data_IF_995758642406
#
_entry.id   IF_995758642406
#
_cell.length_a   1.000
_cell.length_b   1.000
_cell.length_c   1.000
_cell.angle_alpha   90.00
_cell.angle_beta   90.00
_cell.angle_gamma   90.00
#
_symmetry.space_group_name_H-M   'P 1'
#
loop_
_entity.id
_entity.type
_entity.pdbx_description
1 polymer ?
#
# COMPACT_ATOMS: atom_id res chain seq x y z
N UNK A 1 15.83 23.33 16.95
CA UNK A 1 15.29 22.56 15.88
C UNK A 1 15.35 21.25 16.26
N UNK A 2 16.51 20.30 16.39
CA UNK A 2 17.07 18.90 16.67
C UNK A 2 16.18 18.45 17.08
N UNK A 3 16.22 19.31 18.90
CA UNK A 3 15.54 18.54 19.82
C UNK A 3 13.75 18.76 19.53
N UNK A 4 13.11 19.68 18.89
CA UNK A 4 12.02 19.30 18.58
C UNK A 4 11.56 17.76 18.09
N UNK A 5 11.97 17.75 16.83
CA UNK A 5 12.36 16.14 15.86
C UNK A 5 12.57 15.58 16.54
N UNK A 6 13.60 15.11 17.93
CA UNK A 6 13.56 13.76 18.61
C UNK A 6 12.64 13.98 19.98
N UNK A 7 12.09 15.48 20.42
CA UNK A 7 10.80 14.85 21.14
C UNK A 7 9.99 14.72 20.46
N UNK A 8 9.18 14.93 19.28
CA UNK A 8 8.43 14.46 18.35
C UNK A 8 8.48 12.69 17.94
N UNK A 9 9.19 12.88 17.09
CA UNK A 9 10.00 10.73 17.18
C UNK A 9 9.73 10.18 18.56
N UNK A 10 10.58 10.88 19.80
CA UNK A 10 10.47 10.22 20.98
C UNK A 10 9.03 9.83 21.82
N UNK A 11 8.31 11.03 21.53
CA UNK A 11 6.69 10.81 21.97
C UNK A 11 5.71 10.05 20.69
N UNK A 12 6.26 9.68 19.88
CA UNK A 12 5.54 8.79 18.94
C UNK A 12 6.00 7.43 19.77
N UNK A 13 7.40 7.09 20.05
CA UNK A 13 8.15 6.14 20.72
C UNK A 13 7.46 5.66 22.29
N UNK A 14 7.39 6.69 23.05
CA UNK A 14 6.88 6.14 23.93
C UNK A 14 5.30 6.11 23.90
N UNK A 15 4.28 6.75 23.47
CA UNK A 15 3.47 6.31 23.10
C UNK A 15 3.31 4.07 22.20
N UNK A 16 4.40 3.96 21.83
CA UNK A 16 4.22 2.66 21.26
C UNK A 16 4.91 1.69 22.05
N UNK A 17 5.76 2.12 23.26
CA UNK A 17 6.21 1.35 24.21
C UNK A 17 5.69 1.76 25.03
N UNK A 18 5.00 2.44 25.48
CA UNK A 18 3.77 1.98 26.57
C UNK A 18 2.66 0.94 26.41
N UNK A 19 2.49 0.64 24.88
CA UNK A 19 1.58 -0.21 24.48
C UNK A 19 1.44 -1.00 24.04
N UNK A 20 2.70 -1.99 24.90
CA UNK A 20 2.60 -3.42 24.65
C UNK A 20 1.39 -4.43 25.48
N UNK A 21 0.20 -3.75 26.11
CA UNK A 21 -0.53 -4.75 26.53
C UNK A 21 -1.57 -3.23 26.88
N UNK A 22 -2.41 -3.26 25.54
CA UNK A 22 -3.45 -3.00 25.72
C UNK A 22 -4.34 -4.41 25.41
N UNK A 23 -5.75 -4.45 26.04
CA UNK A 23 -6.30 -5.63 26.67
C UNK A 23 -7.22 -5.76 24.78
N UNK A 24 -7.33 -6.63 24.05
CA UNK A 24 -7.60 -7.16 23.08
C UNK A 24 -6.93 -6.89 21.53
N UNK A 25 -5.44 -7.06 21.82
CA UNK A 25 -4.05 -7.43 20.85
C UNK A 25 -4.97 -8.41 19.50
N UNK A 26 -4.99 -7.72 18.83
CA UNK A 26 -5.35 -8.57 17.34
C UNK A 26 -3.54 -8.70 17.06
N UNK A 27 -3.65 -10.25 16.55
CA UNK A 27 -1.98 -10.62 16.24
C UNK A 27 -1.12 -9.90 14.95
N UNK A 28 -0.24 -9.67 15.47
CA UNK A 28 0.32 -8.93 14.11
C UNK A 28 0.26 -9.12 12.83
N UNK A 29 0.28 -8.26 12.28
CA UNK A 29 -0.06 -8.60 10.25
C UNK A 29 0.84 -9.60 9.95
N UNK A 30 0.83 -10.69 9.83
CA UNK A 30 1.53 -11.82 9.16
C UNK A 30 2.22 -11.59 7.78
N UNK A 31 3.76 -10.81 7.83
CA UNK A 31 4.45 -10.86 6.70
C UNK A 31 4.33 -11.62 5.53
N UNK A 32 3.74 -13.01 6.10
CA UNK A 32 4.20 -14.11 5.00
C UNK A 32 2.59 -14.15 4.54
N UNK A 33 1.31 -13.53 4.34
CA UNK A 33 0.31 -13.38 3.90
C UNK A 33 0.72 -12.48 2.74
N UNK A 34 1.72 -11.01 2.25
CA UNK A 34 1.73 -10.60 1.46
C UNK A 34 2.48 -11.47 0.02
N UNK A 35 2.11 -11.41 -0.78
CA UNK A 35 3.16 -11.85 -2.01
C UNK A 35 4.13 -11.29 -2.27
N UNK A 36 5.27 -12.19 -2.30
CA UNK A 36 6.59 -11.02 -2.87
C UNK A 36 6.58 -10.51 -4.20
N UNK A 37 7.13 -9.32 -4.30
CA UNK A 37 7.63 -8.78 -5.46
C UNK A 37 8.57 -9.32 -6.56
N UNK A 38 8.37 -10.18 -7.90
CA UNK A 38 9.46 -10.16 -8.85
C UNK A 38 10.27 -8.72 -9.89
N UNK A 39 11.39 -8.96 -9.63
CA UNK A 39 11.94 -7.70 -10.49
C UNK A 39 12.91 -8.72 -11.14
N UNK A 40 13.65 -7.75 -12.46
CA UNK A 40 15.23 -8.43 -12.93
C UNK A 40 15.89 -7.52 -12.27
N UNK A 41 17.04 -7.77 -12.10
CA UNK A 41 18.00 -7.13 -11.73
C UNK A 41 20.02 -7.74 -12.80
N UNK A 42 20.54 -6.99 -13.32
CA UNK A 42 21.37 -7.98 -13.92
C UNK A 42 21.51 -9.14 -14.69
N UNK A 43 20.21 -9.13 -15.11
CA UNK A 43 19.09 -10.13 -15.81
C UNK A 43 19.18 -11.60 -15.15
N UNK A 44 19.02 -11.46 -13.46
CA UNK A 44 18.29 -12.33 -12.74
C UNK A 44 17.05 -12.16 -12.29
N UNK A 45 16.45 -12.98 -11.59
CA UNK A 45 15.13 -12.50 -10.91
C UNK A 45 15.73 -12.36 -9.44
N UNK A 46 15.06 -11.00 -8.94
CA UNK A 46 15.20 -11.11 -7.69
C UNK A 46 14.04 -10.90 -6.64
N UNK A 47 13.77 -11.47 -5.97
CA UNK A 47 12.30 -11.47 -5.26
C UNK A 47 12.40 -10.91 -3.99
N UNK A 48 11.44 -10.05 -3.91
CA UNK A 48 11.42 -9.00 -2.79
C UNK A 48 10.19 -9.30 -1.78
N UNK A 49 10.65 -9.66 -0.56
CA UNK A 49 9.40 -10.08 0.30
C UNK A 49 9.20 -8.51 0.83
N UNK A 50 8.04 -8.68 1.40
CA UNK A 50 7.29 -7.60 2.28
C UNK A 50 7.52 -7.45 3.65
N UNK A 51 8.35 -8.42 4.41
CA UNK A 51 9.55 -8.52 5.39
C UNK A 51 11.04 -7.55 5.52
N UNK A 52 11.07 -8.14 4.00
CA UNK A 52 12.51 -7.11 3.87
C UNK A 52 12.44 -5.65 3.74
N UNK A 53 11.38 -5.44 2.71
CA UNK A 53 11.11 -3.63 3.25
C UNK A 53 10.83 -3.11 4.31
N UNK A 54 10.35 -3.86 5.17
CA UNK A 54 10.00 -3.37 6.60
C UNK A 54 10.76 -3.21 7.41
N UNK A 55 11.88 -4.16 7.43
CA UNK A 55 12.94 -3.94 8.10
C UNK A 55 14.23 -3.32 7.91
N UNK A 56 14.06 -2.69 6.14
CA UNK A 56 15.32 -2.01 5.75
C UNK A 56 14.84 -0.76 6.16
N UNK A 57 12.79 -0.55 6.13
CA UNK A 57 12.68 0.89 6.40
C UNK A 57 13.04 1.34 8.12
N UNK A 58 12.66 0.32 8.59
CA UNK A 58 13.29 0.37 10.28
C UNK A 58 14.52 0.63 10.76
N UNK A 59 15.51 0.09 9.86
CA UNK A 59 17.09 0.39 9.66
C UNK A 59 16.89 1.94 9.72
N UNK A 60 16.29 2.40 8.75
CA UNK A 60 16.51 3.54 8.13
C UNK A 60 15.94 4.81 8.76
N UNK A 61 14.76 4.49 9.56
CA UNK A 61 14.16 5.37 10.56
C UNK A 61 14.65 5.15 11.79
N UNK A 62 16.05 4.38 12.20
CA UNK A 62 15.90 4.20 13.81
C UNK A 62 15.16 3.64 14.45
N UNK A 63 14.46 2.75 13.84
CA UNK A 63 13.06 2.20 14.58
C UNK A 63 13.17 1.13 14.23
N UNK A 64 12.50 0.12 15.50
CA UNK A 64 11.98 -1.31 15.13
C UNK A 64 11.26 -1.58 13.90
N UNK A 65 10.61 -3.18 13.38
CA UNK A 65 9.93 -3.32 12.34
C UNK A 65 8.43 -2.88 12.22
N UNK A 66 8.49 -1.74 12.54
CA UNK A 66 6.94 -1.23 12.61
C UNK A 66 6.29 -1.31 11.22
N UNK A 67 5.68 -1.12 10.40
CA UNK A 67 4.62 -1.69 9.54
C UNK A 67 4.00 0.26 9.56
N UNK A 68 4.23 0.48 8.84
CA UNK A 68 3.32 2.13 8.66
C UNK A 68 2.75 2.34 7.58
N UNK A 69 1.49 2.98 7.61
CA UNK A 69 0.31 3.38 6.35
C UNK A 69 1.14 3.48 4.90
N UNK A 70 2.24 4.44 5.29
CA UNK A 70 3.09 4.61 3.46
C UNK A 70 3.79 3.18 3.63
N UNK A 71 4.43 2.57 3.74
CA UNK A 71 5.14 1.59 3.42
C UNK A 71 4.54 0.33 3.00
N UNK A 72 2.80 0.10 3.69
CA UNK A 72 1.75 -0.88 2.79
C UNK A 72 1.70 -0.21 1.47
N UNK A 73 1.02 0.64 1.87
CA UNK A 73 0.11 1.48 0.47
C UNK A 73 1.33 1.43 -0.83
N UNK A 74 2.76 1.77 -0.70
CA UNK A 74 3.82 1.67 -1.48
C UNK A 74 3.95 0.69 -1.58
N UNK A 75 4.08 -0.58 -1.01
CA UNK A 75 4.84 -2.15 -1.73
C UNK A 75 2.98 -2.45 -2.40
N UNK A 76 2.12 -2.43 -1.86
CA UNK A 76 0.68 -2.95 -2.71
C UNK A 76 0.90 -2.14 -3.98
N UNK A 77 0.67 -0.84 -3.80
CA UNK A 77 0.23 0.08 -4.81
C UNK A 77 1.48 -0.28 -5.94
N UNK A 78 2.66 -0.74 -5.70
CA UNK A 78 3.17 -1.22 -7.01
C UNK A 78 3.37 -2.43 -6.75
N UNK A 79 3.23 -3.69 -6.95
CA UNK A 79 2.60 -4.20 -6.93
C UNK A 79 1.46 -4.95 -7.34
N UNK A 80 0.47 -3.99 -7.22
CA UNK A 80 -0.49 -4.26 -8.38
C UNK A 80 -0.21 -3.28 -9.46
N UNK A 81 0.67 -2.45 -9.48
CA UNK A 81 0.74 -1.88 -10.82
C UNK A 81 1.71 -2.41 -11.67
N UNK A 82 2.51 -3.44 -11.47
CA UNK A 82 3.15 -4.64 -12.07
C UNK A 82 2.42 -5.61 -12.53
N UNK A 83 1.56 -6.26 -11.53
CA UNK A 83 0.32 -7.48 -11.79
C UNK A 83 -0.07 -7.11 -13.16
N UNK A 84 -0.65 -5.61 -13.06
CA UNK A 84 -1.08 -4.26 -14.17
C UNK A 84 -0.57 -4.42 -15.65
N UNK A 85 1.08 -4.30 -15.32
CA UNK A 85 2.09 -4.00 -16.85
C UNK A 85 1.79 -5.90 -17.20
N UNK A 86 1.73 -6.50 -16.42
CA UNK A 86 1.63 -8.32 -16.67
C UNK A 86 2.97 -8.93 -17.31
N UNK A 87 4.02 -8.27 -17.19
CA UNK A 87 5.37 -9.00 -17.31
C UNK A 87 6.11 -8.67 -16.18
N UNK A 88 7.49 -9.41 -16.26
CA UNK A 88 8.39 -9.31 -14.81
C UNK A 88 9.54 -8.28 -15.33
N UNK A 89 9.56 -7.21 -15.12
CA UNK A 89 10.36 -5.49 -15.32
C UNK A 89 11.95 -6.07 -14.98
N UNK A 90 12.83 -5.36 -15.68
CA UNK A 90 14.20 -4.92 -14.64
C UNK A 90 13.82 -3.81 -14.17
N UNK A 91 14.56 -3.77 -12.86
CA UNK A 91 13.99 -2.57 -12.00
C UNK A 91 14.96 -0.86 -13.30
N UNK A 92 15.94 -1.24 -13.36
CA UNK A 92 16.51 0.29 -14.15
C UNK A 92 15.71 0.64 -15.38
N UNK A 93 14.45 -0.40 -15.81
CA UNK A 93 13.55 0.17 -16.71
C UNK A 93 12.06 0.95 -16.18
N UNK A 94 11.90 1.11 -14.42
CA UNK A 94 10.98 1.78 -14.15
C UNK A 94 11.31 2.71 -13.49
N UNK A 95 9.69 3.44 -13.76
CA UNK A 95 9.89 4.87 -13.10
C UNK A 95 8.65 4.83 -12.20
N UNK A 96 8.80 5.25 -10.93
CA UNK A 96 7.67 5.77 -10.25
C UNK A 96 7.88 6.94 -10.26
N UNK A 97 6.09 7.60 -10.08
CA UNK A 97 5.88 8.99 -9.67
C UNK A 97 4.75 8.80 -8.68
N UNK A 98 5.12 9.47 -7.34
CA UNK A 98 3.91 8.90 -6.09
C UNK A 98 3.58 10.14 -5.69
N UNK A 99 2.42 10.43 -5.67
CA UNK A 99 1.96 11.78 -5.45
C UNK A 99 1.80 11.54 -3.41
N UNK A 100 2.35 10.83 -2.77
CA UNK A 100 2.27 10.70 -1.52
C UNK A 100 4.18 11.53 -1.34
N UNK A 101 3.45 12.43 -0.49
CA UNK A 101 5.26 12.98 -0.12
C UNK A 101 5.35 12.23 1.59
N UNK A 102 5.53 11.42 1.47
CA UNK A 102 5.44 10.25 2.62
C UNK A 102 6.90 9.84 2.91
N UNK A 103 7.57 9.90 3.85
CA UNK A 103 9.10 9.54 4.07
C UNK A 103 9.05 7.68 4.28
N UNK A 104 8.25 6.97 4.24
CA UNK A 104 8.40 5.56 4.57
C UNK A 104 7.65 5.62 3.40
N UNK A 105 7.30 5.70 2.75
CA UNK A 105 6.15 5.63 1.65
C UNK A 105 7.54 5.61 0.31
N UNK A 106 8.43 6.47 0.57
CA UNK A 106 9.74 6.97 -0.49
C UNK A 106 10.67 5.89 -0.46
N UNK A 107 11.19 5.87 1.13
CA UNK A 107 11.94 4.64 1.45
C UNK A 107 12.07 3.38 0.80
N UNK A 108 10.57 3.42 0.76
CA UNK A 108 9.96 1.46 0.66
C UNK A 108 10.25 2.03 -0.75
N UNK A 109 9.58 2.61 -1.88
CA UNK A 109 9.91 2.85 -3.22
C UNK A 109 11.55 2.47 -3.74
N UNK A 110 12.36 3.95 -2.96
CA UNK A 110 13.51 3.75 -3.72
C UNK A 110 14.15 1.95 -3.30
N UNK A 111 13.96 1.40 -2.27
CA UNK A 111 14.29 0.00 -1.88
C UNK A 111 13.75 -0.94 -3.03
N UNK A 112 12.12 -0.88 -3.37
CA UNK A 112 11.90 -1.47 -4.55
C UNK A 112 12.46 -1.52 -6.04
N UNK A 113 12.95 -0.21 -5.67
CA UNK A 113 13.57 0.37 -7.39
C UNK A 113 15.05 -0.08 -6.96
N UNK A 114 15.25 -0.46 -6.17
CA UNK A 114 17.18 -0.35 -6.62
C UNK A 114 17.57 1.10 -6.92
N UNK A 115 18.89 1.10 -6.62
CA UNK A 115 19.89 2.29 -7.07
C UNK A 115 19.53 2.51 -8.88
N UNK A 116 19.16 1.61 -9.60
CA UNK A 116 18.93 2.05 -11.05
C UNK A 116 16.98 2.78 -11.31
N UNK A 117 16.70 2.13 -10.37
CA UNK A 117 15.49 2.79 -11.17
C UNK A 117 14.90 4.17 -10.73
N UNK A 118 13.76 4.78 -11.65
CA UNK A 118 13.83 6.60 -11.42
C UNK A 118 12.56 6.69 -10.07
N UNK A 119 12.71 7.03 -9.12
CA UNK A 119 11.34 8.10 -8.34
C UNK A 119 11.60 9.12 -8.71
N UNK A 120 10.45 9.59 -8.73
CA UNK A 120 9.80 11.24 -8.17
C UNK A 120 8.67 10.94 -7.48
N UNK A 121 8.74 12.39 -6.79
CA UNK A 121 7.42 13.04 -5.39
C UNK A 121 6.74 13.88 -6.57
N UNK A 122 5.55 13.82 -6.88
CA UNK A 122 4.91 14.59 -7.96
C UNK A 122 3.50 15.03 -7.35
N UNK A 123 3.15 15.78 -6.53
CA UNK A 123 1.92 16.53 -5.80
C UNK A 123 0.44 16.38 -6.96
N UNK A 124 -0.30 16.20 -6.18
CA UNK A 124 -1.36 16.14 -6.98
C UNK A 124 -1.95 17.04 -7.83
N UNK A 125 -1.36 18.73 -7.62
CA UNK A 125 -1.22 20.03 -8.26
C UNK A 125 0.04 19.90 -9.45
N UNK A 126 0.91 18.86 -9.38
CA UNK A 126 1.94 18.67 -10.36
C UNK A 126 3.25 19.14 -10.03
N UNK A 127 3.49 19.88 -8.43
CA UNK A 127 4.54 20.04 -7.76
C UNK A 127 5.56 18.68 -8.16
N UNK A 128 6.79 19.00 -8.28
CA UNK A 128 7.69 18.19 -7.39
C UNK A 128 8.00 18.23 -6.39
N UNK A 129 8.64 17.12 -5.31
CA UNK A 129 9.20 17.85 -4.42
C UNK A 129 10.44 16.90 -4.50
N UNK A 130 11.16 17.74 -4.20
CA UNK A 130 13.03 18.00 -4.23
C UNK A 130 13.57 18.58 -3.23
N UNK A 131 14.36 18.48 -2.30
CA UNK A 131 15.45 17.33 -2.44
C UNK A 131 14.39 16.24 -1.29
N UNK A 132 13.95 14.83 -1.49
CA UNK A 132 13.43 13.26 -0.99
C UNK A 132 13.83 13.31 0.65
N UNK A 133 14.49 14.44 1.07
CA UNK A 133 14.58 14.29 2.46
C UNK A 133 13.72 14.21 3.34
N UNK A 134 13.91 13.90 4.85
CA UNK A 134 12.60 13.72 5.60
C UNK A 134 11.42 15.01 6.08
N UNK A 135 12.88 16.40 6.40
CA UNK A 135 12.61 17.63 6.56
C UNK A 135 11.59 18.28 5.64
N UNK A 136 11.92 17.72 4.34
CA UNK A 136 11.32 18.60 2.97
C UNK A 136 9.75 17.63 2.64
N UNK A 137 9.70 16.51 2.59
CA UNK A 137 8.84 15.56 2.69
C UNK A 137 7.79 15.44 3.61
N UNK A 138 8.08 16.05 5.17
CA UNK A 138 7.50 16.25 5.82
C UNK A 138 6.66 17.48 6.12
N UNK A 139 6.85 18.31 5.16
CA UNK A 139 6.17 20.27 4.86
C UNK A 139 4.84 20.08 4.33
N UNK A 140 5.23 18.89 2.94
CA UNK A 140 3.94 18.80 1.98
C UNK A 140 3.05 17.67 2.97
N UNK A 141 3.62 16.32 3.74
CA UNK A 141 2.84 15.58 4.38
C UNK A 141 1.88 15.96 5.44
N UNK A 142 2.02 17.48 5.78
CA UNK A 142 1.30 18.25 6.46
C UNK A 142 -0.84 18.06 6.06
N UNK A 143 -0.59 17.99 4.42
CA UNK A 143 -1.85 18.41 4.19
C UNK A 143 -2.51 17.60 2.91
N UNK A 144 -2.25 16.08 3.71
CA UNK A 144 -2.53 14.56 3.17
C UNK A 144 -4.32 14.15 2.50
N UNK A 145 -3.95 14.14 1.70
CA UNK A 145 -5.58 13.34 1.58
C UNK A 145 -5.70 12.50 0.73
N UNK A 146 -6.84 11.43 0.68
CA UNK A 146 -6.82 10.72 -0.44
C UNK A 146 -6.08 10.23 -2.12
N UNK A 147 -6.31 11.96 -2.18
CA UNK A 147 -5.69 12.27 -3.58
C UNK A 147 -4.26 12.54 -3.64
N UNK A 148 -3.43 12.02 -2.83
CA UNK A 148 -1.88 11.67 -2.69
C UNK A 148 -1.34 10.54 -2.23
N UNK A 149 -2.18 9.60 -2.25
CA UNK A 149 -2.28 7.89 -2.19
C UNK A 149 -2.87 7.35 -3.69
N UNK A 150 -1.61 7.97 -4.27
CA UNK A 150 -1.71 7.29 -6.18
C UNK A 150 -0.40 7.75 -6.49
N UNK A 151 -0.17 5.85 -7.00
CA UNK A 151 1.54 5.78 -7.50
C UNK A 151 1.08 6.00 -8.82
N UNK A 152 2.05 6.12 -9.58
CA UNK A 152 2.20 5.73 -11.45
C UNK A 152 3.73 5.39 -11.58
N UNK A 153 3.24 3.96 -12.44
CA UNK A 153 4.70 3.03 -12.48
C UNK A 153 4.65 2.93 -14.09
N UNK A 154 5.37 3.61 -14.60
CA UNK A 154 6.16 3.46 -15.68
C UNK A 154 6.78 2.26 -16.38
N UNK A 155 6.76 1.32 -17.48
CA UNK A 155 7.41 0.53 -18.07
C UNK A 155 8.50 1.68 -19.28
N UNK A 156 9.69 2.12 -18.89
CA UNK A 156 10.15 2.68 -19.97
C UNK A 156 10.64 2.41 -21.02
N UNK A 157 11.31 0.83 -21.38
CA UNK A 157 11.26 1.08 -22.93
C UNK A 157 9.62 0.80 -23.84
N UNK A 158 8.44 0.65 -23.16
CA UNK A 158 7.25 0.12 -23.83
C UNK A 158 6.35 1.50 -23.63
N UNK A 159 6.93 2.40 -22.71
CA UNK A 159 6.63 3.62 -22.51
C UNK A 159 5.06 3.39 -21.77
N UNK A 160 4.13 2.42 -21.50
CA UNK A 160 3.26 1.73 -20.86
C UNK A 160 3.40 2.71 -19.28
N UNK A 161 2.30 3.04 -19.04
CA UNK A 161 1.46 3.98 -17.87
C UNK A 161 0.66 3.05 -16.93
N UNK A 162 0.77 2.84 -15.73
CA UNK A 162 0.05 2.11 -15.19
C UNK A 162 -0.23 3.13 -13.89
N UNK A 163 -1.53 3.82 -13.50
CA UNK A 163 -1.93 4.38 -12.27
C UNK A 163 -2.73 3.41 -11.42
N UNK A 164 -1.90 3.72 -10.17
CA UNK A 164 -2.98 2.85 -8.98
C UNK A 164 -3.17 4.04 -8.03
N UNK A 165 -4.62 3.94 -7.73
CA UNK A 165 -4.79 4.84 -6.80
C UNK A 165 -5.84 4.28 -6.01
N UNK A 166 -5.72 4.96 -4.87
CA UNK A 166 -6.54 4.18 -3.92
C UNK A 166 -7.81 4.90 -3.47
N UNK A 167 -8.73 3.74 -3.36
CA UNK A 167 -10.18 4.59 -2.96
C UNK A 167 -10.57 5.36 -1.58
N UNK A 168 -11.10 6.48 -1.87
CA UNK A 168 -11.24 7.58 -0.67
C UNK A 168 -11.64 6.73 0.46
N UNK A 169 -12.50 5.37 0.16
CA UNK A 169 -13.42 4.50 1.18
C UNK A 169 -12.58 3.82 1.61
N UNK A 170 -11.50 3.41 1.50
CA UNK A 170 -10.61 2.65 2.19
C UNK A 170 -9.93 3.82 3.63
N UNK A 171 -10.02 5.17 3.23
CA UNK A 171 -9.90 5.89 4.76
C UNK A 171 -10.69 5.83 5.56
N UNK A 172 -10.19 5.27 7.05
CA UNK A 172 -11.39 5.63 7.95
C UNK A 172 -11.70 7.46 8.00
N UNK A 173 -13.15 7.34 8.60
CA UNK A 173 -13.50 8.85 8.39
C UNK A 173 -12.45 9.68 8.98
N UNK A 174 -12.19 11.06 9.09
CA UNK A 174 -11.96 11.90 9.75
C UNK A 174 -9.84 11.15 10.33
N UNK A 175 -9.52 10.67 9.12
CA UNK A 175 -7.71 10.16 9.18
C UNK A 175 -7.54 11.15 9.59
N UNK A 176 -7.41 11.98 7.94
CA UNK A 176 -6.55 13.01 7.74
C UNK A 176 -6.48 14.15 8.68
N UNK A 177 -7.85 14.72 9.28
CA UNK A 177 -7.82 15.66 9.98
C UNK A 177 -7.13 14.96 11.40
N UNK A 178 -7.34 14.15 11.57
CA UNK A 178 -6.71 13.39 12.77
C UNK A 178 -5.28 13.61 12.79
N UNK A 179 -4.77 12.69 11.83
CA UNK A 179 -3.34 12.90 11.38
C UNK A 179 -2.56 14.42 11.56
N UNK A 180 -3.54 15.40 10.75
CA UNK A 180 -2.66 17.09 10.92
C UNK A 180 -2.76 16.99 11.88
N UNK A 181 -3.76 16.95 12.76
CA UNK A 181 -3.23 17.25 14.63
C UNK A 181 -2.60 16.66 15.41
N UNK A 182 -2.49 15.51 15.23
CA UNK A 182 -1.79 14.20 16.10
C UNK A 182 -0.04 14.71 16.09
N UNK A 183 -0.03 15.01 14.27
CA UNK A 183 1.65 14.93 13.89
C UNK A 183 2.16 16.24 13.67
N UNK A 184 1.11 17.29 13.34
CA UNK A 184 1.79 18.88 13.25
C UNK A 184 0.88 19.58 14.44
N UNK A 185 -0.22 19.03 15.24
CA UNK A 185 -0.67 20.18 16.00
C UNK A 185 -1.57 21.42 15.32
N UNK A 186 -1.68 21.21 14.19
CA UNK A 186 -2.86 21.78 14.15
C UNK A 186 -4.29 20.95 13.52
N UNK A 187 -5.20 22.32 13.61
CA UNK A 187 -5.48 23.28 14.44
C UNK A 187 -4.67 23.58 16.04
N UNK A 188 -4.86 22.39 16.74
CA UNK A 188 -4.15 22.31 18.27
C UNK A 188 -3.85 21.31 18.68
N UNK A 189 -3.03 21.36 19.77
CA UNK A 189 -2.66 20.04 19.90
C UNK A 189 -3.61 18.84 20.54
N UNK A 190 -3.29 17.74 20.01
CA UNK A 190 -4.08 16.84 19.82
C UNK A 190 -3.93 16.17 21.43
N UNK A 191 -5.06 15.92 22.28
CA UNK A 191 -5.60 14.90 23.40
C UNK A 191 -4.75 13.76 23.13
N UNK A 192 -4.68 12.96 24.17
CA UNK A 192 -4.03 11.64 24.25
C UNK A 192 -5.11 10.54 23.56
N UNK A 193 -6.63 10.83 23.55
CA UNK A 193 -7.73 10.16 23.11
C UNK A 193 -7.30 10.04 21.38
N UNK A 194 -6.99 11.13 21.43
CA UNK A 194 -7.18 11.42 19.86
C UNK A 194 -5.67 10.92 19.28
N UNK A 195 -4.64 11.07 19.98
CA UNK A 195 -3.24 10.10 19.59
C UNK A 195 -3.91 8.33 19.69
N UNK A 196 -3.96 8.16 20.45
CA UNK A 196 -4.76 6.57 20.48
C UNK A 196 -5.78 6.27 19.53
N UNK A 197 -6.27 7.24 18.98
CA UNK A 197 -7.44 6.89 17.69
C UNK A 197 -6.89 7.00 16.53
N UNK A 198 -5.89 7.70 16.50
CA UNK A 198 -4.97 7.58 14.84
C UNK A 198 -4.48 6.46 15.27
N UNK A 199 -3.58 5.82 16.04
CA UNK A 199 -2.62 4.67 16.14
C UNK A 199 -3.65 3.56 15.88
N UNK A 200 -4.99 3.60 16.33
CA UNK A 200 -6.00 2.51 15.79
C UNK A 200 -6.10 2.58 14.54
N UNK A 201 -6.84 4.05 13.86
CA UNK A 201 -6.56 3.79 12.36
C UNK A 201 -5.55 3.44 11.76
N UNK A 202 -4.18 4.00 11.80
CA UNK A 202 -3.35 3.43 11.31
C UNK A 202 -2.92 1.93 11.15
N UNK A 203 -3.14 1.15 12.28
CA UNK A 203 -2.77 -0.45 12.68
C UNK A 203 -3.90 -0.71 11.38
N UNK A 204 -5.73 -0.20 11.60
CA UNK A 204 -6.39 -0.70 10.39
C UNK A 204 -6.32 -0.45 9.10
N UNK A 205 -5.52 0.66 8.91
CA UNK A 205 -6.00 1.09 7.37
C UNK A 205 -4.49 -0.04 6.99
N UNK A 206 -3.55 -0.09 8.02
CA UNK A 206 -2.38 -1.09 7.50
C UNK A 206 -2.84 -2.43 7.03
N UNK A 207 -3.62 -3.09 8.15
CA UNK A 207 -4.24 -4.24 7.90
C UNK A 207 -5.47 -4.30 6.73
N UNK A 208 -6.12 -3.27 6.43
CA UNK A 208 -6.76 -2.99 5.32
C UNK A 208 -6.23 -2.93 4.06
N UNK A 209 -4.93 -2.76 3.62
CA UNK A 209 -4.18 -2.60 2.93
C UNK A 209 -3.65 -4.13 2.34
N UNK A 210 -3.19 -4.76 3.75
CA UNK A 210 -2.41 -6.04 3.82
C UNK A 210 -3.34 -7.20 3.45
N UNK A 211 -4.46 -7.25 3.66
CA UNK A 211 -5.58 -8.26 3.42
C UNK A 211 -6.61 -7.81 1.98
N UNK A 212 -6.57 -6.32 2.06
CA UNK A 212 -7.43 -6.29 0.88
C UNK A 212 -6.75 -6.23 -0.42
N UNK A 213 -7.99 -6.91 -1.27
CA UNK A 213 -7.98 -7.19 -2.55
C UNK A 213 -8.08 -5.78 -3.55
N UNK A 214 -7.21 -5.95 -4.42
CA UNK A 214 -6.50 -5.05 -5.73
C UNK A 214 -7.87 -4.28 -5.95
N UNK A 215 -8.95 -4.76 -6.08
CA UNK A 215 -10.64 -4.39 -6.49
C UNK A 215 -11.52 -3.58 -5.48
N UNK A 216 -10.94 -4.19 -3.77
CA UNK A 216 -11.07 -3.21 -3.02
C UNK A 216 -10.66 -2.00 -2.54
N UNK A 217 -9.33 -2.53 -2.76
CA UNK A 217 -8.32 -0.89 -2.21
C UNK A 217 -8.07 0.04 -3.21
N UNK A 218 -8.01 -0.37 -4.96
CA UNK A 218 -7.91 0.58 -5.94
C UNK A 218 -8.66 1.35 -6.83
N UNK A 219 -8.66 2.29 -7.43
CA UNK A 219 -9.58 2.64 -8.46
C UNK A 219 -9.68 1.68 -10.02
N UNK A 220 -10.60 1.69 -10.66
CA UNK A 220 -10.37 0.98 -11.59
C UNK A 220 -9.89 -0.48 -11.88
N UNK A 221 -10.19 -1.16 -10.78
CA UNK A 221 -9.99 -2.49 -10.53
C UNK A 221 -10.72 -3.31 -10.41
N UNK A 222 -11.59 -4.12 -11.41
CA UNK A 222 -12.74 -5.15 -11.01
C UNK A 222 -12.78 -6.58 -10.30
N UNK A 223 -13.50 -6.78 -9.66
CA UNK A 223 -13.99 -7.67 -8.77
C UNK A 223 -13.99 -8.99 -10.06
N UNK A 224 -12.96 -9.92 -10.34
CA UNK A 224 -13.32 -10.99 -11.06
C UNK A 224 -14.67 -11.44 -10.52
N UNK A 225 -15.59 -11.54 -11.69
CA UNK A 225 -16.85 -12.32 -11.17
C UNK A 225 -16.65 -13.91 -11.00
N UNK A 226 -17.58 -13.95 -9.88
CA UNK A 226 -17.79 -15.36 -8.98
C UNK A 226 -17.55 -16.40 -10.55
N UNK A 227 -16.71 -17.18 -10.57
CA UNK A 227 -17.27 -18.45 -11.24
C UNK A 227 -17.91 -19.16 -10.62
N UNK A 228 -19.27 -19.37 -10.96
CA UNK A 228 -20.25 -19.87 -10.39
C UNK A 228 -19.92 -21.24 -11.21
N UNK A 229 -19.17 -21.50 -10.27
CA UNK A 229 -18.65 -23.18 -10.46
C UNK A 229 -19.97 -24.29 -10.68
N UNK A 230 -21.03 -24.20 -10.43
CA UNK A 230 -21.99 -25.00 -10.29
C UNK A 230 -22.95 -25.27 -11.86
N UNK A 231 -22.75 -23.79 -12.12
CA UNK A 231 -23.25 -23.75 -13.53
C UNK A 231 -22.91 -24.65 -14.54
N UNK A 232 -21.68 -24.94 -14.86
CA UNK A 232 -21.13 -25.60 -15.39
C UNK A 232 -21.32 -27.13 -15.66
N UNK A 233 -21.18 -27.52 -14.44
CA UNK A 233 -21.66 -29.30 -14.01
C UNK A 233 -23.44 -29.43 -13.94
N UNK A 234 -24.03 -28.74 -13.80
CA UNK A 234 -26.00 -28.07 -13.43
C UNK A 234 -25.99 -28.28 -15.06
N UNK A 235 -25.37 -27.95 -15.91
CA UNK A 235 -26.08 -27.49 -17.31
C UNK A 235 -25.06 -28.66 -18.30
N UNK A 236 -24.25 -29.51 -17.79
CA UNK A 236 -24.09 -30.90 -18.57
C UNK A 236 -24.64 -32.09 -18.00
N UNK A 237 -25.03 -32.14 -16.82
CA UNK A 237 -25.96 -32.89 -16.31
C UNK A 237 -27.56 -33.20 -16.92
N UNK A 238 -28.09 -31.72 -17.08
CA UNK A 238 -29.40 -31.35 -17.35
C UNK A 238 -29.17 -31.98 -19.47
N UNK A 239 -28.32 -31.34 -19.49
CA UNK A 239 -28.13 -31.66 -21.30
C UNK A 239 -28.09 -33.69 -21.22
N UNK A 240 -27.60 -34.33 -20.50
CA UNK A 240 -26.73 -35.41 -20.48
C UNK A 240 -28.37 -36.31 -20.10
N UNK A 241 -28.92 -35.88 -18.68
CA UNK A 241 -30.59 -36.43 -18.71
C UNK A 241 -31.48 -35.70 -19.98
N UNK A 242 -31.47 -34.72 -20.62
CA UNK A 242 -32.01 -34.65 -22.00
C UNK A 242 -32.00 -35.71 -22.90
N UNK A 243 -31.00 -35.87 -23.24
CA UNK A 243 -30.00 -36.70 -23.89
C UNK A 243 -30.57 -38.39 -23.59
N UNK A 244 -30.69 -38.66 -22.42
CA UNK A 244 -31.18 -40.07 -22.33
C UNK A 244 -32.51 -40.14 -22.07
N UNK A 245 -33.52 -38.80 -21.66
CA UNK A 245 -34.79 -39.31 -22.15
C UNK A 245 -35.51 -38.85 -23.14
N UNK A 246 -34.69 -38.62 -24.58
CA UNK A 246 -35.37 -37.92 -25.70
C UNK A 246 -35.52 -39.11 -26.45
N UNK A 247 -34.59 -40.45 -26.39
CA UNK A 247 -35.52 -42.08 -27.08
C UNK A 247 -36.63 -42.59 -26.21
N UNK A 248 -37.14 -41.94 -24.83
CA UNK A 248 -38.47 -42.56 -24.18
C UNK A 248 -39.51 -41.42 -24.77
N UNK A 249 -39.34 -40.52 -25.04
CA UNK A 249 -40.41 -39.91 -25.53
C UNK A 249 -41.13 -39.38 -26.77
N UNK A 250 -40.29 -40.46 -27.70
CA UNK A 250 -40.30 -41.09 -29.20
C UNK A 250 -41.75 -42.34 -29.56
N UNK A 251 -41.78 -43.14 -28.40
CA UNK A 251 -42.61 -43.79 -28.36
C UNK A 251 -44.14 -43.91 -27.96
#
# INVERSE_FOLDING_TARGET
MRMIVALILLSLFLASAAWGHAPGDKPPISFDEISPIVLREGGKEVKICFRDVVYHHGKKMGTGSSVLPGVIFAYRAFQTGLEKLGETPCREDLRVKCALPDYSAVVCLQYLLGDQGRLEVVLPDGAKVEPLSPQNLSRFARNLGPEHYCLVLTHLPTGREVEVRVKKEVFPPRYFELRRMVLYREPRQATEQEGQALASMEVSLVEKFAKGEPWELFEGFRQPFPVVEGVITGGLLLALAAGLLWPRLRR
#
